data_IF_158823217971
#
_entry.id   IF_158823217971
#
_cell.length_a   1.000
_cell.length_b   1.000
_cell.length_c   1.000
_cell.angle_alpha   90.00
_cell.angle_beta   90.00
_cell.angle_gamma   90.00
#
_symmetry.space_group_name_H-M   'P 1'
#
loop_
_entity.id
_entity.type
_entity.pdbx_description
1 polymer ?
#
# COMPACT_ATOMS: atom_id res chain seq x y z
N UNK A 1 16.24 0.64 -18.74
CA UNK A 1 15.09 -0.57 -18.44
C UNK A 1 14.76 -0.32 -16.88
N UNK A 2 13.11 -0.03 -16.61
CA UNK A 2 12.52 -0.33 -15.25
C UNK A 2 12.73 -1.39 -14.99
N UNK A 3 13.75 -1.78 -13.61
CA UNK A 3 13.67 -3.27 -13.18
C UNK A 3 12.35 -3.83 -13.06
N UNK A 4 12.04 -4.65 -13.49
CA UNK A 4 10.90 -5.65 -12.86
C UNK A 4 10.79 -5.36 -11.50
N UNK A 5 8.68 -5.24 -11.20
CA UNK A 5 8.71 -5.91 -9.63
C UNK A 5 9.07 -7.23 -9.09
N UNK A 6 10.18 -6.72 -7.73
CA UNK A 6 10.20 -8.22 -7.17
C UNK A 6 9.08 -9.43 -7.01
N UNK A 7 8.92 -10.12 -7.40
CA UNK A 7 8.01 -11.08 -6.75
C UNK A 7 8.21 -11.44 -5.71
N UNK A 8 7.60 -10.65 -4.27
CA UNK A 8 7.83 -11.07 -2.99
C UNK A 8 7.09 -12.39 -2.76
N UNK A 9 7.59 -13.54 -1.87
CA UNK A 9 6.93 -14.59 -1.47
C UNK A 9 5.40 -14.70 -0.80
N UNK A 10 4.94 -12.86 -0.48
CA UNK A 10 3.84 -12.78 0.64
C UNK A 10 3.07 -12.34 -1.12
N UNK A 11 3.15 -11.55 -1.74
CA UNK A 11 2.09 -11.34 -2.91
C UNK A 11 1.57 -12.71 -4.00
N UNK A 12 2.65 -13.96 -4.10
CA UNK A 12 1.84 -14.67 -4.73
C UNK A 12 1.10 -16.33 -3.64
N UNK A 13 1.30 -15.90 -2.34
CA UNK A 13 0.40 -16.31 -1.03
C UNK A 13 -1.42 -16.88 -1.57
N UNK A 14 -1.71 -15.77 -1.75
CA UNK A 14 -3.31 -15.45 -1.89
C UNK A 14 -3.92 -15.28 -3.24
N UNK A 15 -4.80 -16.20 -3.42
CA UNK A 15 -5.39 -16.30 -5.27
C UNK A 15 -6.72 -16.44 -5.00
N UNK A 16 -7.56 -15.08 -5.23
CA UNK A 16 -8.92 -15.28 -5.31
C UNK A 16 -9.72 -16.16 -6.42
N UNK A 17 -10.24 -16.39 -5.76
CA UNK A 17 -11.09 -17.99 -7.23
C UNK A 17 -12.45 -17.56 -6.87
N UNK A 18 -13.12 -16.94 -7.98
CA UNK A 18 -14.45 -16.26 -7.87
C UNK A 18 -15.30 -17.38 -8.10
N UNK A 19 -14.86 -18.95 -8.34
CA UNK A 19 -15.39 -19.95 -8.51
C UNK A 19 -15.75 -20.46 -7.18
N UNK A 20 -15.58 -20.21 -5.72
CA UNK A 20 -15.51 -20.30 -4.65
C UNK A 20 -16.87 -19.78 -3.53
N UNK A 21 -17.41 -18.61 -4.49
CA UNK A 21 -18.25 -17.92 -4.02
C UNK A 21 -17.59 -16.90 -2.79
N UNK A 22 -18.63 -16.13 -2.41
CA UNK A 22 -18.67 -15.38 -0.75
C UNK A 22 -16.76 -15.01 -0.96
N UNK A 23 -16.76 -14.33 -1.57
CA UNK A 23 -15.12 -13.19 -1.44
C UNK A 23 -14.05 -14.11 -0.87
N UNK A 24 -14.08 -15.24 -1.03
CA UNK A 24 -12.78 -16.01 -0.31
C UNK A 24 -11.42 -16.52 -1.24
N UNK A 25 -10.38 -16.07 -0.58
CA UNK A 25 -9.44 -16.73 -1.02
C UNK A 25 -8.49 -17.56 -0.78
N UNK A 26 -7.84 -18.65 -1.41
CA UNK A 26 -7.17 -19.68 -1.64
C UNK A 26 -5.82 -19.49 -0.88
N UNK A 27 -5.43 -19.95 0.72
CA UNK A 27 -3.50 -19.61 1.01
C UNK A 27 -3.19 -20.65 0.22
N UNK A 28 -2.14 -20.73 -0.59
CA UNK A 28 -1.46 -21.33 -1.34
C UNK A 28 -0.45 -21.98 -0.48
N UNK A 29 -0.22 -22.10 0.81
CA UNK A 29 0.58 -22.33 1.94
C UNK A 29 -0.01 -23.58 2.30
N UNK A 30 -1.07 -22.88 2.66
CA UNK A 30 -2.16 -23.82 3.62
C UNK A 30 -2.81 -24.84 2.98
N UNK A 31 -3.04 -24.28 1.51
CA UNK A 31 -4.60 -24.84 0.82
C UNK A 31 -5.78 -24.50 1.86
N UNK A 32 -5.75 -23.45 2.54
CA UNK A 32 -7.41 -23.19 3.44
C UNK A 32 -8.08 -22.21 2.87
N UNK A 33 -9.28 -22.07 2.82
CA UNK A 33 -9.72 -20.58 2.21
C UNK A 33 -9.70 -19.95 3.83
N UNK A 34 -9.27 -19.02 2.83
CA UNK A 34 -9.50 -17.39 4.01
C UNK A 34 -10.11 -16.32 3.34
N UNK A 35 -10.42 -15.25 4.27
CA UNK A 35 -11.12 -14.47 4.08
C UNK A 35 -10.28 -13.14 3.71
N UNK A 36 -10.53 -11.69 2.90
CA UNK A 36 -10.26 -10.83 2.87
C UNK A 36 -9.02 -9.84 3.74
N UNK A 37 -9.84 -10.34 5.19
CA UNK A 37 -9.41 -9.43 6.65
C UNK A 37 -8.34 -10.04 6.92
N UNK A 38 -8.13 -11.59 6.72
CA UNK A 38 -6.84 -12.06 6.85
C UNK A 38 -5.91 -12.01 5.86
N UNK A 39 -5.84 -11.71 4.63
CA UNK A 39 -5.32 -11.19 3.68
C UNK A 39 -4.52 -10.09 4.17
N UNK A 40 -5.42 -8.83 4.05
CA UNK A 40 -5.50 -7.81 4.76
C UNK A 40 -4.43 -7.59 6.34
N UNK A 41 -4.29 -8.66 6.98
CA UNK A 41 -3.95 -8.33 8.27
C UNK A 41 -2.69 -9.10 7.68
N UNK A 42 -2.50 -10.36 6.72
CA UNK A 42 -0.71 -10.60 6.63
C UNK A 42 0.01 -9.36 5.85
N UNK A 43 -0.85 -8.55 4.48
CA UNK A 43 -0.18 -7.85 3.99
C UNK A 43 0.17 -6.48 5.19
N UNK A 44 -0.78 -6.05 5.99
CA UNK A 44 -0.36 -4.71 7.15
C UNK A 44 0.99 -5.21 7.81
N UNK A 45 1.40 -7.16 8.30
CA UNK A 45 1.96 -7.18 9.24
C UNK A 45 3.45 -7.50 8.59
N UNK A 46 3.41 -8.35 7.39
CA UNK A 46 4.80 -8.82 6.87
C UNK A 46 4.77 -7.56 5.53
N UNK A 47 3.93 -7.45 4.81
CA UNK A 47 4.46 -6.43 3.99
C UNK A 47 4.35 -4.72 4.08
N UNK A 48 3.56 -4.29 4.49
CA UNK A 48 3.69 -3.05 4.76
C UNK A 48 4.85 -2.88 6.04
N UNK A 49 4.61 -3.64 6.93
CA UNK A 49 5.37 -3.16 8.28
C UNK A 49 6.54 -3.62 7.70
N UNK A 50 7.05 -4.27 7.10
CA UNK A 50 8.19 -4.82 6.59
C UNK A 50 8.75 -3.67 5.02
N UNK A 51 8.07 -2.87 4.41
CA UNK A 51 8.42 -1.75 4.08
C UNK A 51 9.34 -0.62 4.66
N UNK A 52 8.25 -0.41 5.88
CA UNK A 52 8.04 0.62 6.82
C UNK A 52 9.97 0.72 7.33
N UNK A 53 10.22 -0.79 7.68
CA UNK A 53 11.00 -0.95 8.47
C UNK A 53 12.75 -1.12 7.72
N UNK A 54 12.49 -1.52 6.52
CA UNK A 54 13.26 -1.26 5.89
C UNK A 54 13.72 0.22 4.94
N UNK A 55 12.52 1.00 4.74
CA UNK A 55 12.91 2.43 4.56
C UNK A 55 13.09 3.48 5.99
N UNK A 56 12.74 3.00 6.89
CA UNK A 56 14.10 3.63 8.30
C UNK A 56 15.22 3.35 8.06
N UNK A 57 15.45 2.09 8.16
CA UNK A 57 16.83 1.45 7.96
C UNK A 57 17.98 1.95 6.72
N UNK A 58 16.86 1.91 5.91
CA UNK A 58 17.70 3.00 4.52
C UNK A 58 18.35 4.26 5.46
N UNK A 59 16.91 5.25 5.80
CA UNK A 59 17.25 6.27 6.08
C UNK A 59 18.21 6.62 7.51
N UNK A 60 18.16 5.85 8.12
CA UNK A 60 18.80 5.67 9.54
C UNK A 60 20.57 5.22 8.75
N UNK A 61 20.59 4.76 7.78
CA UNK A 61 22.11 5.06 6.85
C UNK A 61 22.20 5.69 6.38
N UNK A 62 21.36 6.58 5.64
CA UNK A 62 21.81 8.32 5.21
C UNK A 62 21.98 8.60 6.71
N UNK A 63 21.85 9.25 8.27
CA UNK A 63 21.54 10.21 8.51
C UNK A 63 23.08 9.65 9.34
N UNK A 64 23.64 7.90 9.22
CA UNK A 64 25.28 7.75 9.62
C UNK A 64 26.04 7.67 8.69
N UNK A 65 25.88 8.33 7.37
CA UNK A 65 26.82 8.75 6.40
C UNK A 65 26.92 7.37 5.60
N UNK A 66 26.33 6.24 5.97
CA UNK A 66 26.81 4.99 5.23
C UNK A 66 26.66 4.88 3.85
N UNK A 67 25.28 5.89 3.44
CA UNK A 67 24.79 5.62 2.18
C UNK A 67 24.60 7.14 1.69
N UNK A 68 25.20 7.25 0.38
CA UNK A 68 24.84 9.26 -0.27
C UNK A 68 23.54 9.06 -0.17
N UNK A 69 22.73 10.34 -0.52
CA UNK A 69 21.83 10.27 -0.77
C UNK A 69 21.21 10.26 -2.11
N UNK A 70 21.94 9.79 -3.08
CA UNK A 70 21.41 9.16 -4.36
C UNK A 70 21.21 8.18 -4.07
N UNK A 71 22.25 6.91 -3.11
CA UNK A 71 21.63 5.64 -3.45
C UNK A 71 20.41 5.42 -2.09
N UNK A 72 20.23 6.28 -1.25
CA UNK A 72 18.81 6.77 -0.39
C UNK A 72 18.00 6.36 -1.19
N UNK A 73 18.51 7.29 -2.11
CA UNK A 73 16.86 8.02 -3.34
C UNK A 73 16.69 6.34 -4.39
N UNK A 74 17.52 6.33 -4.68
CA UNK A 74 17.53 4.76 -5.68
C UNK A 74 16.65 3.76 -4.66
N UNK A 75 16.87 3.58 -3.44
CA UNK A 75 16.87 2.38 -2.38
C UNK A 75 15.16 2.65 -2.15
N UNK A 76 14.87 3.98 -1.89
CA UNK A 76 13.53 4.23 -1.26
C UNK A 76 12.39 3.78 -2.43
N UNK A 77 12.63 4.33 -3.72
CA UNK A 77 12.54 4.39 -5.02
C UNK A 77 12.12 3.25 -5.49
N UNK A 78 12.85 1.69 -4.96
CA UNK A 78 12.71 0.40 -5.18
C UNK A 78 11.87 -0.20 -3.97
N UNK A 79 11.80 0.82 -2.82
CA UNK A 79 10.85 -0.69 -1.81
C UNK A 79 9.69 0.57 -2.04
N UNK A 80 9.27 1.33 -2.51
CA UNK A 80 7.91 2.10 -2.96
C UNK A 80 7.42 1.04 -4.26
N UNK A 81 8.35 0.94 -4.94
CA UNK A 81 7.78 0.08 -5.99
C UNK A 81 7.58 -1.44 -6.26
N UNK A 82 8.56 -2.13 -4.88
CA UNK A 82 8.02 -3.48 -4.84
C UNK A 82 6.75 -3.21 -3.77
N UNK A 83 6.89 -2.44 -2.27
CA UNK A 83 5.71 -2.46 -1.68
C UNK A 83 4.09 -2.37 -2.57
N UNK A 84 4.04 -1.44 -3.26
CA UNK A 84 2.55 -1.17 -4.17
C UNK A 84 2.58 -2.33 -5.17
N UNK A 85 3.19 -2.93 -5.52
CA UNK A 85 3.62 -3.90 -6.31
C UNK A 85 2.83 -5.36 -5.65
N UNK A 86 3.67 -5.31 -4.22
CA UNK A 86 2.61 -6.40 -3.62
C UNK A 86 1.51 -6.34 -3.04
N UNK A 87 1.27 -5.05 -2.88
CA UNK A 87 -0.15 -4.75 -2.54
C UNK A 87 -1.38 -4.42 -3.94
N UNK A 88 -1.12 -4.30 -4.60
CA UNK A 88 -1.78 -4.15 -6.10
C UNK A 88 -1.96 -5.23 -6.30
N UNK A 89 -0.79 -6.66 -6.40
CA UNK A 89 -1.23 -8.07 -6.14
C UNK A 89 -1.81 -8.61 -5.53
N UNK A 90 -1.84 -8.50 -4.27
CA UNK A 90 -3.10 -9.11 -3.07
C UNK A 90 -4.16 -8.43 -2.93
N UNK A 91 -4.75 -7.19 -3.60
CA UNK A 91 -5.76 -6.13 -3.64
C UNK A 91 -6.38 -7.03 -5.02
N UNK A 92 -5.61 -7.67 -5.94
CA UNK A 92 -6.33 -8.03 -7.38
C UNK A 92 -6.67 -9.72 -7.07
N UNK A 93 -6.24 -10.29 -6.24
CA UNK A 93 -6.35 -11.66 -5.31
C UNK A 93 -5.62 -12.73 -6.39
N UNK A 94 -4.29 -11.97 -6.35
CA UNK A 94 -2.72 -12.73 -6.56
C UNK A 94 -2.18 -12.35 -8.29
N UNK A 95 -1.07 -12.91 -8.77
CA UNK A 95 -0.52 -12.30 -9.97
C UNK A 95 -1.35 -12.50 -10.66
N UNK A 96 -2.01 -13.52 -11.06
CA UNK A 96 -2.63 -14.26 -12.31
C UNK A 96 -3.76 -13.57 -12.75
N UNK A 97 -4.45 -12.41 -12.00
CA UNK A 97 -5.52 -11.69 -12.02
C UNK A 97 -5.17 -10.48 -12.24
N UNK A 98 -4.12 -10.14 -12.19
CA UNK A 98 -3.70 -8.65 -12.82
C UNK A 98 -3.79 -8.60 -14.16
N UNK A 99 -4.91 -7.30 -14.23
CA UNK A 99 -4.61 -7.05 -15.85
C UNK A 99 -3.67 -6.14 -16.77
N UNK A 100 -3.36 -5.76 -17.70
CA UNK A 100 -2.63 -4.69 -18.18
C UNK A 100 -2.94 -3.53 -18.00
N UNK A 101 -4.33 -3.49 -17.34
CA UNK A 101 -5.09 -2.10 -16.60
C UNK A 101 -4.56 -2.24 -15.61
N UNK A 102 -4.26 -2.88 -15.03
CA UNK A 102 -4.12 -3.16 -13.29
C UNK A 102 -1.99 -2.85 -13.16
N UNK A 103 -1.63 -3.39 -14.11
CA UNK A 103 -0.12 -2.49 -14.58
C UNK A 103 0.04 -1.02 -14.70
N UNK A 104 -0.84 -0.89 -15.45
CA UNK A 104 -0.69 0.73 -15.61
C UNK A 104 -1.34 1.23 -14.54
N UNK A 105 -1.97 0.87 -13.82
CA UNK A 105 -2.33 1.96 -12.52
C UNK A 105 -1.91 1.73 -11.61
N UNK A 106 -1.02 0.94 -11.48
CA UNK A 106 0.37 1.00 -10.07
C UNK A 106 1.32 1.66 -10.94
N UNK A 107 1.69 1.51 -12.38
CA UNK A 107 2.74 2.45 -12.60
C UNK A 107 2.37 4.13 -12.60
N UNK A 108 0.87 4.17 -12.70
CA UNK A 108 0.24 5.63 -12.03
C UNK A 108 0.79 5.80 -10.70
N UNK A 109 0.85 5.02 -9.96
CA UNK A 109 0.53 4.59 -8.30
C UNK A 109 2.39 5.17 -8.34
N UNK A 110 3.17 4.53 -8.66
CA UNK A 110 3.92 4.28 -8.62
C UNK A 110 4.96 5.40 -8.92
N UNK A 111 4.79 6.23 -9.71
CA UNK A 111 4.80 7.70 -10.37
C UNK A 111 4.53 8.39 -9.21
N UNK A 112 3.29 8.63 -9.15
CA UNK A 112 3.33 9.59 -8.06
C UNK A 112 3.95 9.79 -6.46
N UNK A 113 4.02 8.54 -6.29
CA UNK A 113 4.98 8.51 -5.01
C UNK A 113 6.31 8.51 -4.88
N UNK A 114 6.76 8.85 -6.28
CA UNK A 114 8.02 8.80 -6.76
C UNK A 114 8.47 10.73 -6.68
N UNK A 115 7.29 11.09 -7.04
CA UNK A 115 7.52 12.36 -7.05
C UNK A 115 7.14 12.91 -5.43
N UNK A 116 6.52 12.33 -4.77
CA UNK A 116 6.46 12.92 -3.70
C UNK A 116 7.91 12.61 -2.72
N UNK A 117 8.60 11.30 -3.02
CA UNK A 117 9.96 10.94 -2.62
C UNK A 117 11.17 11.95 -3.35
N UNK A 118 11.26 12.91 -4.27
CA UNK A 118 11.92 13.97 -5.10
C UNK A 118 11.80 14.66 -4.28
N UNK A 119 10.17 15.22 -4.26
CA UNK A 119 10.25 16.46 -3.04
C UNK A 119 10.96 16.28 -1.35
N UNK A 120 10.75 14.58 -1.30
CA UNK A 120 11.70 14.25 0.27
C UNK A 120 13.58 14.94 0.26
N UNK A 121 13.75 14.05 -1.22
CA UNK A 121 14.89 14.43 -1.26
C UNK A 121 15.20 15.75 -1.31
N UNK A 122 14.95 16.91 -1.91
CA UNK A 122 15.32 18.17 -1.92
C UNK A 122 14.65 18.53 -0.31
N UNK A 123 14.11 18.18 0.29
CA UNK A 123 14.19 18.51 1.80
C UNK A 123 14.70 18.11 2.50
N UNK A 124 15.81 17.00 2.22
CA UNK A 124 16.90 16.12 2.92
C UNK A 124 18.40 17.04 2.47
N UNK A 125 18.00 17.10 1.24
CA UNK A 125 19.50 17.77 0.63
C UNK A 125 19.54 19.69 1.43
N UNK A 126 18.28 20.21 1.73
CA UNK A 126 18.17 21.37 1.79
C UNK A 126 18.35 21.98 3.04
N UNK A 127 18.70 20.45 4.24
CA UNK A 127 18.98 20.36 5.51
C UNK A 127 17.96 20.54 6.21
N UNK A 128 16.15 21.03 5.97
CA UNK A 128 14.78 20.97 6.79
C UNK A 128 15.14 19.68 7.71
N UNK A 129 15.52 18.55 8.05
CA UNK A 129 15.38 17.90 8.80
C UNK A 129 17.19 17.28 9.55
N UNK A 130 17.78 18.19 8.97
CA UNK A 130 19.08 18.97 9.86
C UNK A 130 20.30 17.92 9.04
N UNK A 131 21.30 18.40 9.20
CA UNK A 131 22.65 17.55 8.39
C UNK A 131 23.88 16.83 9.86
N UNK A 132 23.95 15.45 10.10
CA UNK A 132 22.85 14.60 9.06
C UNK A 132 21.36 14.78 9.44
N UNK A 133 20.55 14.13 8.55
CA UNK A 133 19.28 14.17 8.60
C UNK A 133 18.52 13.83 10.58
N UNK A 134 17.78 13.79 11.05
CA UNK A 134 17.36 13.39 12.19
C UNK A 134 15.92 12.75 12.20
N UNK A 135 15.24 12.49 13.21
CA UNK A 135 14.86 11.25 13.44
C UNK A 135 12.81 11.45 12.86
N UNK A 136 13.25 12.72 12.73
CA UNK A 136 12.00 13.23 11.76
C UNK A 136 12.08 12.64 10.26
N UNK A 137 13.40 12.87 9.58
CA UNK A 137 13.53 12.09 8.24
C UNK A 137 12.90 10.27 8.34
N UNK A 138 13.24 9.68 9.42
CA UNK A 138 12.69 8.04 9.64
C UNK A 138 11.39 8.63 9.65
N UNK A 139 10.85 9.19 10.62
CA UNK A 139 9.29 9.17 10.28
C UNK A 139 8.69 9.16 9.20
N UNK A 140 9.15 10.09 8.32
CA UNK A 140 8.29 10.57 6.65
C UNK A 140 9.00 9.55 6.10
N UNK A 141 10.18 8.57 6.31
CA UNK A 141 10.26 7.67 5.12
C UNK A 141 9.29 6.68 5.55
N UNK A 142 8.81 5.81 7.12
CA UNK A 142 7.76 4.77 7.33
C UNK A 142 6.57 5.75 6.58
N UNK A 143 6.07 6.78 6.38
CA UNK A 143 4.88 7.47 6.09
C UNK A 143 4.86 6.62 4.46
N UNK A 144 5.70 6.08 3.59
CA UNK A 144 5.68 5.53 2.56
C UNK A 144 5.36 4.11 2.10
N UNK A 145 5.50 3.49 3.14
CA UNK A 145 5.41 2.02 3.82
C UNK A 145 3.37 1.73 4.14
N UNK A 146 2.97 2.92 4.54
CA UNK A 146 1.78 3.11 5.31
C UNK A 146 0.81 3.23 3.41
N UNK A 147 1.17 4.17 2.81
CA UNK A 147 0.62 4.27 1.54
C UNK A 147 0.15 2.38 0.51
N UNK A 148 0.92 2.18 0.88
CA UNK A 148 0.67 0.77 0.20
C UNK A 148 -0.44 0.23 0.63
N UNK A 149 -1.04 0.14 2.31
CA UNK A 149 -2.67 -0.19 2.19
C UNK A 149 -3.79 0.55 0.97
N UNK A 150 -3.62 1.74 0.94
CA UNK A 150 -4.54 2.42 0.10
C UNK A 150 -4.51 1.77 -1.11
N UNK A 151 -3.29 1.31 -2.29
CA UNK A 151 -2.90 0.68 -3.21
C UNK A 151 -4.00 -1.11 -3.11
N UNK A 152 -3.40 -1.74 -1.78
CA UNK A 152 -4.72 -2.67 -2.35
C UNK A 152 -5.69 -2.52 -1.84
N UNK A 153 -6.43 -1.89 -1.04
CA UNK A 153 -7.53 -1.67 -0.67
C UNK A 153 -8.73 -1.35 -2.28
N UNK A 154 -7.76 -0.34 -3.05
CA UNK A 154 -8.63 0.37 -4.10
C UNK A 154 -8.51 -1.08 -5.29
N UNK A 155 -7.26 -1.75 -4.96
CA UNK A 155 -6.99 -2.78 -6.11
C UNK A 155 -8.23 -3.86 -5.91
N UNK A 156 -8.32 -4.71 -4.75
CA UNK A 156 -9.70 -5.26 -4.26
C UNK A 156 -11.05 -4.49 -4.50
N UNK A 157 -10.67 -3.18 -4.66
CA UNK A 157 -12.63 -2.63 -4.49
C UNK A 157 -12.80 -2.82 -6.45
N UNK A 158 -11.92 -2.68 -6.97
CA UNK A 158 -11.87 -3.11 -8.17
C UNK A 158 -11.87 -4.38 -8.67
N UNK A 159 -11.33 -5.31 -8.35
CA UNK A 159 -11.13 -6.38 -8.51
C UNK A 159 -13.10 -7.15 -8.24
N UNK A 160 -13.74 -6.28 -7.19
CA UNK A 160 -15.10 -6.74 -6.71
C UNK A 160 -15.95 -5.94 -7.86
N UNK A 161 -16.13 -4.71 -7.97
CA UNK A 161 -16.42 -4.02 -9.15
C UNK A 161 -16.61 -4.90 -10.47
N UNK A 162 -15.44 -5.25 -11.23
CA UNK A 162 -15.62 -6.30 -12.36
C UNK A 162 -15.66 -7.32 -11.96
N UNK A 163 -15.84 -8.51 -10.89
CA UNK A 163 -16.85 -9.49 -10.57
C UNK A 163 -18.42 -9.07 -10.58
N UNK A 164 -18.86 -8.08 -10.98
CA UNK A 164 -20.47 -7.63 -10.75
C UNK A 164 -20.85 -6.87 -9.44
N UNK A 165 -20.23 -7.06 -8.49
CA UNK A 165 -20.73 -6.21 -6.91
C UNK A 165 -20.77 -4.67 -7.86
N UNK A 166 -22.05 -4.01 -6.99
CA UNK A 166 -22.10 -2.37 -7.54
C UNK A 166 -22.40 -2.05 -6.50
N UNK A 167 -22.27 -2.41 -5.11
CA UNK A 167 -22.61 -1.43 -3.41
C UNK A 167 -21.46 -1.86 -2.77
N UNK A 168 -20.63 -0.41 -1.93
CA UNK A 168 -19.87 -0.63 -1.29
C UNK A 168 -20.73 0.15 0.31
N UNK A 169 -19.82 -0.23 1.24
CA UNK A 169 -20.04 0.49 2.78
C UNK A 169 -18.63 0.94 3.16
N UNK A 170 -18.20 1.55 3.63
CA UNK A 170 -17.31 2.03 4.97
C UNK A 170 -17.66 1.12 6.24
N UNK A 171 -16.87 0.45 6.69
CA UNK A 171 -16.56 -0.15 7.88
C UNK A 171 -15.57 0.20 8.69
N UNK A 172 -16.05 0.68 9.72
CA UNK A 172 -14.75 1.19 10.90
C UNK A 172 -14.42 0.38 11.71
N UNK A 173 -12.93 0.41 11.76
CA UNK A 173 -12.06 -0.62 12.41
C UNK A 173 -12.42 -0.33 14.46
N UNK A 174 -11.73 -1.03 14.74
CA UNK A 174 -11.59 -0.58 16.44
C UNK A 174 -11.07 0.45 16.70
N UNK A 175 -10.16 1.35 15.74
CA UNK A 175 -9.25 2.48 16.19
C UNK A 175 -10.22 3.62 16.47
N UNK A 176 -9.74 4.94 16.60
CA UNK A 176 -10.22 5.66 16.67
C UNK A 176 -10.09 6.57 15.22
N UNK A 177 -11.01 7.55 14.79
CA UNK A 177 -11.79 7.53 13.40
C UNK A 177 -11.86 9.18 13.41
N UNK A 178 -10.99 9.44 12.35
CA UNK A 178 -11.24 11.22 12.14
C UNK A 178 -12.75 11.43 11.43
N UNK A 179 -13.39 12.75 11.56
CA UNK A 179 -14.44 13.09 10.83
C UNK A 179 -15.20 12.44 9.69
N UNK A 180 -13.88 12.68 8.67
CA UNK A 180 -14.43 12.16 7.17
C UNK A 180 -14.63 10.39 7.39
N UNK A 181 -14.21 9.65 8.23
CA UNK A 181 -14.35 8.42 8.26
C UNK A 181 -15.61 8.53 8.67
N UNK A 182 -16.03 8.94 9.30
CA UNK A 182 -17.51 8.89 10.39
C UNK A 182 -18.63 9.09 9.28
N UNK A 183 -18.13 10.24 8.99
CA UNK A 183 -19.59 11.10 7.86
C UNK A 183 -19.43 9.64 6.50
N UNK A 184 -18.02 9.38 5.78
CA UNK A 184 -18.35 7.97 5.06
C UNK A 184 -19.11 6.75 5.43
N UNK A 185 -18.85 6.17 6.31
CA UNK A 185 -19.13 5.53 7.25
C UNK A 185 -20.92 5.73 7.24
N UNK A 186 -21.75 6.80 7.70
CA UNK A 186 -22.78 6.97 7.91
C UNK A 186 -23.59 6.88 6.78
N UNK A 187 -23.21 6.96 5.48
CA UNK A 187 -23.67 6.72 4.74
C UNK A 187 -24.18 5.63 3.80
N UNK A 188 -23.75 4.77 4.71
CA UNK A 188 -24.47 3.28 4.49
C UNK A 188 -23.92 2.54 3.14
N UNK A 189 -24.93 1.78 2.86
CA UNK A 189 -24.43 1.39 1.51
C UNK A 189 -24.62 2.42 0.57
N UNK A 190 -23.16 2.39 -0.78
CA UNK A 190 -23.38 3.32 -1.67
C UNK A 190 -23.11 2.46 -3.26
N UNK A 191 -23.08 3.25 -4.36
CA UNK A 191 -22.62 2.55 -5.31
C UNK A 191 -21.32 2.18 -5.10
N UNK A 192 -20.70 1.24 -5.71
CA UNK A 192 -19.26 1.07 -5.57
C UNK A 192 -18.41 1.85 -6.47
N UNK A 193 -17.34 2.55 -6.22
CA UNK A 193 -16.49 3.32 -6.80
C UNK A 193 -16.77 4.84 -5.69
N UNK A 194 -18.12 5.50 -5.72
CA UNK A 194 -18.45 6.45 -4.97
C UNK A 194 -18.30 6.94 -3.39
N UNK A 195 -18.04 6.42 -2.74
CA UNK A 195 -17.56 6.16 -1.07
C UNK A 195 -16.10 7.02 -1.98
N UNK A 196 -15.54 8.12 -0.68
CA UNK A 196 -13.71 8.13 -0.56
C UNK A 196 -12.86 6.82 -0.69
N UNK A 197 -11.73 6.99 -1.18
CA UNK A 197 -10.65 5.50 -1.05
C UNK A 197 -10.22 5.80 0.28
N UNK A 198 -9.76 4.84 0.90
CA UNK A 198 -9.26 4.59 2.25
C UNK A 198 -7.86 5.54 1.87
N UNK A 199 -7.25 6.10 2.93
CA UNK A 199 -6.37 6.95 3.06
C UNK A 199 -6.62 8.53 1.69
N UNK A 200 -7.33 8.76 1.81
CA UNK A 200 -7.99 10.23 0.90
C UNK A 200 -8.79 10.60 1.81
N UNK A 201 -9.10 10.44 3.51
CA UNK A 201 -8.83 11.10 4.50
C UNK A 201 -8.36 11.81 4.99
N UNK A 202 -9.30 12.58 6.50
CA UNK A 202 -8.39 13.27 6.86
C UNK A 202 -7.11 13.03 7.57
N UNK A 203 -7.45 11.23 7.94
CA UNK A 203 -6.14 10.66 8.63
C UNK A 203 -4.91 9.92 7.30
N UNK A 204 -5.42 10.23 6.25
CA UNK A 204 -4.46 9.97 5.11
C UNK A 204 -3.95 8.55 5.14
N UNK A 205 -2.96 8.46 5.24
CA UNK A 205 -2.28 7.07 5.45
C UNK A 205 -2.53 6.37 6.83
N UNK A 206 -2.57 7.25 7.85
CA UNK A 206 -2.69 6.64 9.14
C UNK A 206 -4.28 5.80 9.07
N UNK A 207 -5.16 6.03 8.05
CA UNK A 207 -6.63 5.41 7.72
C UNK A 207 -6.57 3.92 8.42
N UNK A 208 -7.29 3.56 9.36
CA UNK A 208 -7.65 2.00 9.55
C UNK A 208 -8.68 1.76 9.56
N UNK A 209 -9.60 2.66 9.16
CA UNK A 209 -11.11 1.66 8.27
C UNK A 209 -11.00 0.80 7.68
#
# INVERSE_FOLDING_TARGET
MPQPVRRSRYSDRYVYDARLGGGRYRDLETGRLVTWERVRQDLDTRIIQGAEDRMAALTQRLQQKQVSLADWQRGMAQEIKDLHGAAAIAGNGGWHNMTPADWGRLGQTVKGQRAYLQGFALDLESGKYGFPPDGRAVTRARMYGQAGRATAEEAQRRDKADAGLNEERRILGKAEHCKTCLEEAAKGWQPIGTLRPIGDSECSVNCHC
#
